data_IF_086326985803
#
_entry.id   IF_086326985803
#
_cell.length_a   1.000
_cell.length_b   1.000
_cell.length_c   1.000
_cell.angle_alpha   90.00
_cell.angle_beta   90.00
_cell.angle_gamma   90.00
#
_symmetry.space_group_name_H-M   'P 1'
#
loop_
_entity.id
_entity.type
_entity.pdbx_description
1 polymer ?
#
# COMPACT_ATOMS: atom_id res chain seq x y z
N UNK A 1 -13.90 -7.68 -11.25
CA UNK A 1 -13.35 -8.10 -10.27
C UNK A 1 -12.87 -7.30 -9.42
N UNK A 2 -13.63 -7.20 -8.42
CA UNK A 2 -14.29 -5.75 -7.59
C UNK A 2 -12.82 -5.47 -6.84
N UNK A 3 -12.73 -3.98 -7.20
CA UNK A 3 -11.26 -3.23 -6.95
C UNK A 3 -10.91 -3.04 -5.58
N UNK A 4 -11.44 -3.88 -4.39
CA UNK A 4 -11.51 -3.88 -3.06
C UNK A 4 -10.09 -3.54 -2.47
N UNK A 5 -9.39 -2.52 -1.79
CA UNK A 5 -8.39 -2.74 -0.92
C UNK A 5 -8.18 -2.42 0.07
N UNK A 6 -7.90 -3.38 0.91
CA UNK A 6 -7.89 -3.79 2.75
C UNK A 6 -6.38 -2.95 3.20
N UNK A 7 -6.38 -2.07 4.49
CA UNK A 7 -5.70 -1.71 4.78
C UNK A 7 -5.49 -1.72 6.24
N UNK A 8 -4.75 -0.23 6.94
CA UNK A 8 -4.98 -0.19 8.00
C UNK A 8 -5.43 1.21 8.39
N UNK A 9 -5.59 1.67 9.51
CA UNK A 9 -6.37 3.41 10.09
C UNK A 9 -5.34 3.79 10.53
N UNK A 10 -4.63 4.56 10.92
CA UNK A 10 -4.04 5.38 12.50
C UNK A 10 -4.90 6.84 12.09
N UNK A 11 -4.85 6.97 13.56
CA UNK A 11 -5.03 8.28 14.31
C UNK A 11 -3.61 8.74 14.60
N UNK A 12 -3.55 9.77 13.78
CA UNK A 12 -2.54 10.75 13.93
C UNK A 12 -2.68 12.19 14.43
N UNK A 13 -1.91 13.03 14.69
CA UNK A 13 -2.43 14.48 15.42
C UNK A 13 -1.89 15.19 14.15
N UNK A 14 -2.82 16.08 13.50
CA UNK A 14 -2.66 16.90 12.63
C UNK A 14 -1.52 17.87 12.33
N UNK A 15 -0.47 17.74 13.46
CA UNK A 15 0.68 18.49 13.52
C UNK A 15 1.65 17.40 12.34
N UNK A 16 1.40 16.05 12.23
CA UNK A 16 2.28 15.26 11.63
C UNK A 16 2.33 15.30 10.00
N UNK A 17 0.83 16.34 9.47
CA UNK A 17 0.19 16.45 7.98
C UNK A 17 2.04 16.34 7.05
N UNK A 18 2.30 17.35 7.64
CA UNK A 18 3.67 17.83 6.44
C UNK A 18 5.17 17.06 6.94
N UNK A 19 4.82 16.28 7.63
CA UNK A 19 5.93 15.34 7.64
C UNK A 19 5.67 13.97 7.02
N UNK A 20 4.23 13.41 7.16
CA UNK A 20 3.81 12.56 6.10
C UNK A 20 4.13 12.69 4.71
N UNK A 21 3.28 14.40 4.21
CA UNK A 21 3.50 14.35 2.85
C UNK A 21 5.06 14.38 2.42
N UNK A 22 6.51 14.98 3.24
CA UNK A 22 7.31 15.06 3.30
C UNK A 22 7.88 13.36 2.90
N UNK A 23 7.57 12.49 3.78
CA UNK A 23 7.90 11.14 3.82
C UNK A 23 7.50 10.03 2.29
N UNK A 24 6.66 10.94 1.89
CA UNK A 24 5.41 10.29 0.41
C UNK A 24 6.24 11.10 -0.46
N UNK A 25 7.17 12.11 -0.37
CA UNK A 25 7.61 12.81 -1.80
C UNK A 25 6.65 13.48 -2.48
N UNK A 26 5.55 13.84 -1.63
CA UNK A 26 4.30 15.05 -2.34
C UNK A 26 4.83 15.68 -3.35
N UNK A 27 6.15 16.51 -2.10
CA UNK A 27 6.19 18.26 -3.19
C UNK A 27 7.22 17.65 -4.39
N UNK A 28 7.98 16.42 -4.47
CA UNK A 28 8.23 15.98 -5.74
C UNK A 28 7.72 15.24 -6.60
N UNK A 29 6.59 15.56 -5.98
CA UNK A 29 5.46 14.42 -7.34
C UNK A 29 5.58 12.89 -7.62
N UNK A 30 6.34 12.63 -6.22
CA UNK A 30 6.16 11.05 -6.26
C UNK A 30 4.97 10.78 -6.03
N UNK A 31 4.26 10.79 -4.49
CA UNK A 31 3.11 10.98 -4.63
C UNK A 31 1.99 11.89 -4.44
N UNK A 32 0.20 11.63 -4.44
CA UNK A 32 -0.24 12.98 -4.28
C UNK A 32 -1.26 12.21 -2.93
N UNK A 33 -1.45 13.25 -2.30
CA UNK A 33 -2.34 12.68 -1.18
C UNK A 33 -3.83 13.21 -1.68
N UNK A 34 -4.85 12.25 -1.00
CA UNK A 34 -5.96 12.34 -1.33
C UNK A 34 -6.88 11.88 -0.23
N UNK A 35 -8.28 12.45 0.14
CA UNK A 35 -9.18 12.36 0.96
C UNK A 35 -9.99 11.20 0.84
N UNK A 36 -10.55 10.31 1.07
CA UNK A 36 -11.06 9.12 0.52
C UNK A 36 -12.21 8.59 2.18
N UNK A 37 -13.24 8.03 1.35
CA UNK A 37 -14.10 7.44 1.99
C UNK A 37 -13.85 5.55 2.78
N UNK A 38 -13.77 5.44 3.50
CA UNK A 38 -13.58 4.03 4.12
C UNK A 38 -14.34 3.60 4.85
N UNK A 39 -14.60 2.15 4.57
CA UNK A 39 -15.65 1.26 4.59
C UNK A 39 -15.11 0.62 6.15
N UNK A 40 -15.48 0.75 7.29
CA UNK A 40 -14.63 -0.53 8.40
C UNK A 40 -15.31 -1.31 8.61
N UNK A 41 -14.73 -2.33 8.73
CA UNK A 41 -15.84 -4.29 9.10
C UNK A 41 -17.21 -3.91 9.76
N UNK A 42 -17.47 -2.82 10.82
CA UNK A 42 -18.46 -2.53 11.32
C UNK A 42 -19.91 -1.90 10.40
N UNK A 43 -18.60 -1.27 9.60
CA UNK A 43 -20.26 -0.18 8.32
C UNK A 43 -19.70 1.14 8.68
N UNK A 44 -18.72 1.25 9.22
CA UNK A 44 -18.76 2.65 9.84
C UNK A 44 -17.66 3.37 8.46
N UNK A 45 -18.62 4.73 8.03
CA UNK A 45 -17.56 5.40 7.12
C UNK A 45 -16.22 6.13 7.96
N UNK A 46 -14.91 6.20 7.59
CA UNK A 46 -14.55 7.16 7.66
C UNK A 46 -13.30 7.79 7.10
N UNK A 47 -13.50 9.09 7.10
CA UNK A 47 -13.01 10.04 6.03
C UNK A 47 -11.66 9.90 6.38
N UNK A 48 -10.24 9.23 5.29
CA UNK A 48 -8.79 9.44 6.13
C UNK A 48 -8.18 10.05 4.91
N UNK A 49 -6.74 10.37 5.41
CA UNK A 49 -5.80 10.74 4.02
C UNK A 49 -5.11 9.67 3.68
N UNK A 50 -4.90 9.48 2.55
CA UNK A 50 -3.89 8.67 1.88
C UNK A 50 -3.19 8.98 0.69
N UNK A 51 -2.36 8.53 -0.06
CA UNK A 51 -1.61 8.38 -0.71
C UNK A 51 -1.32 7.39 -2.06
N UNK A 52 -1.39 8.51 -3.49
CA UNK A 52 -1.30 7.33 -4.21
C UNK A 52 -0.40 7.72 -5.41
N UNK A 53 0.23 6.69 -6.14
CA UNK A 53 1.51 7.55 -6.76
C UNK A 53 0.69 8.31 -7.92
N UNK A 54 1.86 9.21 -8.23
CA UNK A 54 1.09 10.19 -9.53
C UNK A 54 1.92 9.72 -10.73
N UNK A 55 2.54 8.82 -10.95
CA UNK A 55 2.97 8.08 -12.43
C UNK A 55 2.10 6.82 -11.99
N UNK A 56 1.46 6.58 -12.49
CA UNK A 56 0.91 5.12 -12.29
C UNK A 56 0.82 4.38 -13.58
N UNK A 57 1.11 3.08 -13.88
CA UNK A 57 1.32 2.41 -15.28
C UNK A 57 -0.04 2.28 -16.17
N UNK A 58 -0.18 3.30 -17.11
CA UNK A 58 -1.41 2.96 -18.48
C UNK A 58 -2.25 1.70 -18.01
N UNK A 59 -1.74 0.56 -18.07
CA UNK A 59 -2.34 -0.70 -17.80
C UNK A 59 -2.35 -1.35 -16.52
N UNK A 60 -3.50 -1.72 -16.46
CA UNK A 60 -4.18 -2.29 -15.45
C UNK A 60 -3.75 -3.93 -15.16
N UNK A 61 -2.76 -4.19 -14.48
CA UNK A 61 -2.51 -5.65 -14.59
C UNK A 61 -2.58 -6.51 -13.27
N UNK A 62 -3.43 -8.02 -13.16
CA UNK A 62 -3.28 -8.38 -12.27
C UNK A 62 -2.50 -8.70 -11.38
N UNK A 63 -2.42 -8.49 -9.81
CA UNK A 63 -1.22 -8.47 -9.18
C UNK A 63 -0.27 -9.68 -9.44
N UNK A 64 -0.75 -10.42 -9.47
CA UNK A 64 0.19 -12.09 -9.88
C UNK A 64 0.53 -11.55 -10.99
N UNK A 65 -0.35 -11.44 -11.62
CA UNK A 65 0.72 -11.67 -13.61
C UNK A 65 1.41 -10.08 -13.87
N UNK A 66 2.29 -9.55 -12.94
CA UNK A 66 3.50 -8.39 -12.68
C UNK A 66 4.23 -8.81 -13.74
N UNK A 67 4.70 -8.09 -14.59
CA UNK A 67 6.14 -8.03 -15.22
C UNK A 67 7.38 -8.10 -14.39
N UNK A 68 8.33 -8.41 -14.46
CA UNK A 68 9.29 -8.41 -13.48
C UNK A 68 9.80 -7.07 -13.27
N UNK A 69 9.98 -6.05 -14.12
CA UNK A 69 10.49 -5.07 -14.23
C UNK A 69 9.16 -3.90 -13.07
N UNK A 70 8.15 -4.47 -12.82
CA UNK A 70 7.05 -3.72 -12.07
C UNK A 70 6.42 -4.65 -10.82
N UNK A 71 7.78 -5.43 -10.81
CA UNK A 71 7.54 -6.06 -8.76
C UNK A 71 7.88 -5.72 -7.91
N UNK A 72 7.67 -5.71 -6.99
CA UNK A 72 8.34 -5.28 -5.84
C UNK A 72 9.42 -6.06 -5.40
N UNK A 73 10.49 -5.31 -4.89
CA UNK A 73 11.40 -5.69 -4.18
C UNK A 73 11.09 -7.03 -3.04
N UNK A 74 11.68 -7.99 -2.66
CA UNK A 74 11.55 -9.11 -1.73
C UNK A 74 11.05 -8.73 -0.47
N UNK A 75 12.72 -7.77 0.21
CA UNK A 75 12.47 -7.16 1.55
C UNK A 75 11.13 -6.27 1.50
N UNK A 76 10.73 -5.11 0.31
CA UNK A 76 9.26 -4.30 0.34
C UNK A 76 8.17 -5.32 0.43
N UNK A 77 8.14 -6.38 0.24
CA UNK A 77 6.75 -7.22 -0.08
C UNK A 77 6.71 -7.98 1.29
N UNK A 78 7.92 -8.35 1.56
CA UNK A 78 7.45 -8.86 3.17
C UNK A 78 7.37 -8.01 4.20
N UNK A 79 7.88 -6.75 4.02
CA UNK A 79 6.86 -5.79 4.98
C UNK A 79 5.92 -5.62 5.17
N UNK A 80 5.36 -5.26 3.64
CA UNK A 80 3.83 -5.53 3.38
C UNK A 80 3.43 -6.88 4.17
N UNK A 81 3.61 -7.62 4.05
CA UNK A 81 3.33 -9.29 4.29
C UNK A 81 3.01 -9.29 5.62
N UNK A 82 4.29 -9.06 6.64
CA UNK A 82 4.32 -9.05 7.76
C UNK A 82 3.06 -8.13 8.35
N UNK A 83 3.26 -6.60 8.02
CA UNK A 83 2.23 -5.48 8.71
C UNK A 83 0.99 -6.28 8.51
N UNK A 84 0.01 -6.57 7.63
CA UNK A 84 -0.86 -7.37 7.37
C UNK A 84 -1.05 -8.29 8.46
N UNK A 85 -0.45 -9.33 8.56
CA UNK A 85 -0.30 -10.30 9.77
C UNK A 85 -0.51 -9.77 11.01
N UNK A 86 0.65 -8.70 11.44
CA UNK A 86 0.40 -7.73 12.51
C UNK A 86 -0.93 -7.23 12.59
N UNK A 87 -1.25 -6.31 12.09
CA UNK A 87 -2.73 -5.89 11.86
C UNK A 87 -3.85 -6.98 12.73
N UNK A 88 -3.95 -8.23 12.43
CA UNK A 88 -4.87 -8.94 12.68
C UNK A 88 -6.05 -8.88 12.63
N UNK A 89 -6.65 -7.64 11.62
CA UNK A 89 -8.13 -7.45 11.10
C UNK A 89 -7.97 -7.70 9.73
N UNK A 90 -6.85 -7.48 9.04
CA UNK A 90 -7.19 -8.02 7.28
C UNK A 90 -7.58 -9.16 6.89
N UNK A 91 -8.96 -9.55 6.16
CA UNK A 91 -9.22 -10.82 5.87
C UNK A 91 -8.29 -11.72 5.45
N UNK A 92 -8.53 -13.04 5.93
CA UNK A 92 -7.20 -14.21 5.53
C UNK A 92 -7.51 -13.76 4.15
N UNK A 93 -8.56 -13.68 3.40
CA UNK A 93 -8.71 -14.33 1.63
C UNK A 93 -7.81 -12.76 1.32
N UNK A 94 -8.40 -11.88 2.02
CA UNK A 94 -6.72 -10.56 0.88
C UNK A 94 -5.81 -11.05 1.52
N UNK A 95 -4.88 -11.07 2.42
CA UNK A 95 -3.94 -11.73 2.85
C UNK A 95 -3.46 -12.57 1.73
N UNK A 96 -3.77 -14.17 1.20
CA UNK A 96 -3.56 -14.85 0.21
C UNK A 96 -3.81 -13.85 -0.91
N UNK A 97 -4.50 -13.00 -1.56
CA UNK A 97 -4.05 -12.06 -2.38
C UNK A 97 -2.95 -11.36 -2.56
N UNK A 98 -2.54 -10.50 -1.10
CA UNK A 98 -0.80 -10.28 -1.16
C UNK A 98 0.21 -11.08 -1.63
N UNK A 99 0.49 -12.47 -0.62
CA UNK A 99 1.09 -13.56 -0.85
C UNK A 99 1.00 -13.70 -2.64
N UNK A 100 0.27 -13.57 -3.22
CA UNK A 100 0.43 -14.17 -4.42
C UNK A 100 1.26 -13.27 -5.46
N UNK A 101 1.41 -12.01 -4.86
CA UNK A 101 2.05 -10.77 -5.77
C UNK A 101 3.62 -11.65 -6.01
N UNK A 102 4.11 -11.62 -7.04
CA UNK A 102 5.55 -12.12 -7.17
C UNK A 102 6.65 -10.59 -6.88
N UNK A 103 7.62 -11.00 -6.26
CA UNK A 103 8.55 -10.15 -5.61
C UNK A 103 9.71 -10.30 -7.46
N UNK A 104 10.57 -9.36 -7.46
CA UNK A 104 11.34 -9.11 -9.19
C UNK A 104 12.62 -10.08 -8.52
N UNK A 105 12.90 -10.98 -7.46
CA UNK A 105 14.16 -11.90 -7.54
C UNK A 105 15.23 -11.16 -6.86
N UNK A 106 15.13 -9.56 -6.73
CA UNK A 106 16.79 -8.75 -6.10
C UNK A 106 16.84 -9.88 -4.80
N UNK A 107 18.59 -10.14 -4.99
CA UNK A 107 19.29 -10.36 -3.83
C UNK A 107 20.81 -9.83 -3.77
N UNK A 108 20.47 -8.65 -3.93
CA UNK A 108 21.89 -7.37 -3.45
C UNK A 108 21.37 -7.16 -1.76
N UNK A 109 22.50 -6.09 -1.92
CA UNK A 109 22.62 -5.32 -0.81
C UNK A 109 21.69 -4.22 -0.31
N UNK A 110 21.04 -4.00 0.46
CA UNK A 110 19.66 -3.33 1.05
C UNK A 110 20.54 -2.26 1.51
N UNK A 111 20.51 -1.23 1.43
CA UNK A 111 21.07 0.11 2.09
C UNK A 111 20.12 0.58 3.25
N UNK A 112 19.50 0.02 3.97
CA UNK A 112 19.09 0.02 5.56
C UNK A 112 19.42 1.00 6.03
#
# INVERSE_FOLDING_TARGET
EDYVVWGAVWKLNECNICTLDNQEGVADKLYFSLMVDIETPTGEILKCRMYQQCNNPNEHIKSCLLPKHRRPLPLYLETILNGAYESNQLPCDYIKVLEKIPHNEYTGEYNI
#
